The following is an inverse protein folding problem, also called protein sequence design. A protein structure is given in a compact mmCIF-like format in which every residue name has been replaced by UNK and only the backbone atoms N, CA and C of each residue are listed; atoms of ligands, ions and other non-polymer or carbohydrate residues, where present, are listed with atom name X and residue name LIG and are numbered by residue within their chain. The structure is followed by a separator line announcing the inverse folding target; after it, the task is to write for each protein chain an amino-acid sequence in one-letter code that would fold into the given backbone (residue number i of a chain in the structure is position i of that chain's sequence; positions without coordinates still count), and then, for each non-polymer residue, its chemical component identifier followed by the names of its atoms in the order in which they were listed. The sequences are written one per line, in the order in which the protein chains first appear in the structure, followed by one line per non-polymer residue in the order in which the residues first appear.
data_IF_136923564815
#
_entry.id   IF_136923564815
#
_cell.length_a   1.000
_cell.length_b   1.000
_cell.length_c   1.000
_cell.angle_alpha   90.00
_cell.angle_beta   90.00
_cell.angle_gamma   90.00
#
_symmetry.space_group_name_H-M   'P 1'
#
loop_
_entity.id
_entity.type
_entity.pdbx_description
1 polymer ?
#
# COMPACT_ATOMS: atom_id res chain seq x y z
N UNK A 1 -34.51 36.87 20.84
CA UNK A 1 -33.26 35.93 21.64
C UNK A 1 -32.01 36.75 21.53
N UNK A 2 -31.86 36.75 23.15
CA UNK A 2 -30.83 38.51 23.01
C UNK A 2 -29.03 38.63 22.57
N UNK A 3 -28.86 39.82 21.93
CA UNK A 3 -27.84 40.34 21.71
C UNK A 3 -27.19 40.70 23.04
N UNK A 4 -26.23 40.63 23.29
CA UNK A 4 -25.10 41.27 24.37
C UNK A 4 -24.61 42.50 23.94
N UNK A 5 -25.13 43.82 24.33
CA UNK A 5 -24.76 45.19 24.31
C UNK A 5 -23.28 45.24 24.92
N UNK A 6 -22.55 45.12 24.39
CA UNK A 6 -20.42 45.47 25.44
C UNK A 6 -20.71 47.10 25.89
N UNK A 7 -21.16 47.22 27.29
CA UNK A 7 -20.68 48.27 28.12
C UNK A 7 -19.29 48.15 28.92
N UNK A 8 -19.01 49.34 28.31
CA UNK A 8 -17.40 48.92 29.08
C UNK A 8 -17.78 50.46 30.05
N UNK A 9 -18.02 49.32 31.04
CA UNK A 9 -17.81 49.96 32.12
C UNK A 9 -16.11 50.81 33.00
N UNK A 10 -15.42 51.70 32.58
CA UNK A 10 -14.58 52.59 33.38
C UNK A 10 -14.80 53.02 34.60
N UNK A 11 -14.45 52.33 35.52
CA UNK A 11 -14.77 52.77 37.16
C UNK A 11 -13.28 53.32 37.60
N UNK A 12 -13.54 54.59 37.76
CA UNK A 12 -11.85 55.20 38.63
C UNK A 12 -12.76 55.81 39.82
N UNK A 13 -12.39 55.28 40.82
CA UNK A 13 -12.49 55.42 42.35
C UNK A 13 -11.81 56.92 42.87
N UNK A 14 -12.52 58.04 42.98
CA UNK A 14 -12.02 59.10 43.74
C UNK A 14 -13.55 59.57 44.30
N UNK A 15 -13.46 59.80 45.63
CA UNK A 15 -14.99 60.30 46.65
C UNK A 15 -14.91 61.42 46.29
N UNK A 16 -16.45 61.72 46.82
CA UNK A 16 -16.91 63.12 46.31
C UNK A 16 -17.08 63.71 45.40
N UNK A 17 -18.45 64.05 45.01
CA UNK A 17 -19.48 64.97 43.82
C UNK A 17 -19.03 64.60 42.31
N UNK A 18 -20.62 63.99 42.70
CA UNK A 18 -20.87 63.36 41.24
C UNK A 18 -21.80 64.69 40.28
N UNK A 19 -20.62 64.72 38.94
CA UNK A 19 -21.59 65.97 37.41
C UNK A 19 -21.57 65.02 36.42
N UNK A 20 -22.89 64.70 36.67
CA UNK A 20 -22.59 63.84 34.81
C UNK A 20 -23.27 64.92 33.61
N UNK A 21 -22.43 65.22 33.09
CA UNK A 21 -22.17 65.64 32.15
C UNK A 21 -22.47 64.87 30.53
N UNK A 22 -23.78 64.78 29.99
CA UNK A 22 -23.64 63.94 28.78
C UNK A 22 -23.92 64.39 27.48
N UNK A 23 -22.95 63.95 26.52
CA UNK A 23 -22.34 64.76 25.23
C UNK A 23 -22.93 63.62 24.33
N UNK A 24 -23.94 63.69 23.66
CA UNK A 24 -24.53 63.04 22.34
C UNK A 24 -23.58 63.11 21.60
N UNK A 25 -22.52 62.33 20.58
CA UNK A 25 -22.19 62.41 19.28
C UNK A 25 -22.86 61.41 18.44
N UNK A 26 -23.39 62.39 17.08
CA UNK A 26 -24.29 62.14 16.13
C UNK A 26 -23.46 60.69 15.23
N UNK A 27 -22.53 60.45 15.08
CA UNK A 27 -21.34 59.82 14.21
C UNK A 27 -21.41 58.17 14.23
N UNK A 28 -22.44 58.07 15.27
CA UNK A 28 -22.55 56.42 15.19
C UNK A 28 -23.36 55.70 14.63
N UNK A 29 -24.03 56.13 14.38
CA UNK A 29 -25.38 55.42 12.96
C UNK A 29 -24.70 55.45 11.70
N UNK A 30 -23.71 56.15 10.84
CA UNK A 30 -23.16 55.92 9.46
C UNK A 30 -21.96 55.09 9.73
N UNK A 31 -21.62 54.46 10.79
CA UNK A 31 -20.24 53.74 10.69
C UNK A 31 -21.23 52.22 10.79
N UNK A 32 -22.21 51.56 11.79
CA UNK A 32 -22.59 50.71 11.62
C UNK A 32 -23.35 50.02 10.39
N UNK A 33 -24.00 50.96 9.55
CA UNK A 33 -24.46 50.67 8.31
C UNK A 33 -23.39 50.15 7.22
N UNK A 34 -22.39 51.47 6.79
CA UNK A 34 -21.05 50.59 5.90
C UNK A 34 -20.00 49.40 6.50
N UNK A 35 -20.20 49.09 7.66
CA UNK A 35 -19.36 47.47 8.35
C UNK A 35 -20.46 46.77 7.66
N UNK A 36 -21.70 46.93 8.00
CA UNK A 36 -22.76 46.10 7.65
C UNK A 36 -22.59 45.48 6.33
N UNK A 37 -22.47 46.31 5.39
CA UNK A 37 -22.17 46.30 4.17
C UNK A 37 -21.26 45.72 3.51
N UNK A 38 -20.32 46.04 4.15
CA UNK A 38 -18.60 45.27 3.70
C UNK A 38 -18.61 43.95 3.85
N UNK A 39 -19.33 43.80 5.01
CA UNK A 39 -19.40 42.01 5.82
C UNK A 39 -20.16 41.39 4.84
N UNK A 40 -21.11 42.08 4.50
CA UNK A 40 -22.24 41.08 3.12
C UNK A 40 -21.39 40.75 2.00
N UNK A 41 -20.36 41.86 1.53
CA UNK A 41 -19.95 41.92 0.07
C UNK A 41 -18.47 41.05 0.64
N UNK A 42 -18.36 40.78 1.56
CA UNK A 42 -16.99 39.53 1.61
C UNK A 42 -17.28 38.04 1.96
N UNK A 43 -18.87 38.06 2.30
CA UNK A 43 -19.27 36.90 2.40
C UNK A 43 -19.78 35.93 0.99
N UNK A 44 -20.52 37.00 0.46
CA UNK A 44 -20.71 36.77 -1.14
C UNK A 44 -20.21 36.58 -2.06
N UNK A 45 -18.36 37.17 -1.97
CA UNK A 45 -17.48 36.87 -2.42
C UNK A 45 -16.48 35.57 -2.21
N UNK A 46 -16.68 35.39 -0.69
CA UNK A 46 -16.30 34.03 0.04
C UNK A 46 -16.88 33.22 -0.43
N UNK A 47 -18.15 32.99 -0.55
CA UNK A 47 -19.10 32.23 -0.84
C UNK A 47 -18.85 31.42 -2.41
N UNK A 48 -18.71 32.98 -3.64
CA UNK A 48 -18.54 32.29 -4.79
C UNK A 48 -17.32 31.50 -4.81
N UNK A 49 -15.92 32.36 -4.40
CA UNK A 49 -14.68 31.53 -4.68
C UNK A 49 -14.85 30.03 -4.30
N UNK A 50 -15.20 29.86 -2.94
CA UNK A 50 -15.91 28.26 -2.54
C UNK A 50 -16.70 27.35 -3.74
N UNK A 51 -17.51 27.68 -4.14
CA UNK A 51 -18.81 27.21 -5.22
C UNK A 51 -17.50 26.96 -6.63
N UNK A 52 -16.25 28.03 -6.73
CA UNK A 52 -15.59 27.83 -8.10
C UNK A 52 -14.70 26.54 -7.49
N UNK A 53 -14.09 26.70 -6.67
CA UNK A 53 -13.35 25.31 -6.24
C UNK A 53 -13.89 23.71 -6.38
N UNK A 54 -15.31 23.85 -6.61
CA UNK A 54 -16.21 22.73 -6.02
C UNK A 54 -16.56 21.77 -7.86
N UNK A 55 -16.20 22.89 -8.83
CA UNK A 55 -16.44 22.57 -9.90
C UNK A 55 -14.48 22.41 -10.74
N UNK A 56 -13.41 22.48 -10.05
CA UNK A 56 -12.49 22.53 -10.80
C UNK A 56 -11.97 20.44 -10.81
N UNK A 57 -12.75 20.20 -10.40
CA UNK A 57 -11.78 18.45 -10.40
C UNK A 57 -13.67 17.30 -11.49
N UNK A 58 -12.93 17.39 -12.61
CA UNK A 58 -13.60 16.34 -13.53
C UNK A 58 -13.04 16.45 -14.63
N UNK A 59 -11.50 15.67 -14.44
CA UNK A 59 -9.99 15.84 -15.65
C UNK A 59 -11.04 13.88 -15.49
N UNK A 60 -11.26 13.93 -16.77
CA UNK A 60 -11.88 12.66 -17.75
C UNK A 60 -10.06 12.15 -17.72
N UNK A 61 -9.89 11.06 -16.99
CA UNK A 61 -9.02 10.38 -17.09
C UNK A 61 -9.55 9.23 -17.99
N UNK A 62 -8.25 9.54 -18.96
CA UNK A 62 -8.40 8.34 -20.57
C UNK A 62 -8.27 7.16 -19.47
N UNK A 63 -8.92 6.45 -18.97
CA UNK A 63 -8.68 4.83 -19.06
C UNK A 63 -7.84 4.12 -20.14
N UNK A 64 -6.87 3.50 -20.25
CA UNK A 64 -6.27 2.94 -20.94
C UNK A 64 -6.43 2.01 -21.70
N UNK A 65 -6.84 1.68 -22.62
CA UNK A 65 -7.21 0.12 -23.38
C UNK A 65 -6.65 -1.09 -22.79
N UNK A 66 -7.42 -1.63 -22.34
CA UNK A 66 -6.77 -2.75 -22.03
C UNK A 66 -6.07 -3.67 -22.98
N UNK A 67 -4.99 -4.00 -22.67
CA UNK A 67 -4.05 -4.82 -23.58
C UNK A 67 -3.04 -5.51 -23.30
N UNK A 68 -2.81 -5.24 -21.67
CA UNK A 68 -1.84 -6.07 -21.51
C UNK A 68 -2.10 -7.26 -20.73
N UNK A 69 -1.59 -9.03 -20.76
CA UNK A 69 -2.16 -10.19 -20.77
C UNK A 69 -2.53 -10.22 -19.65
N UNK A 70 -2.68 -11.25 -19.20
CA UNK A 70 -3.22 -11.79 -17.54
C UNK A 70 -1.84 -11.58 -16.67
N UNK A 71 -2.01 -10.71 -15.37
CA UNK A 71 -1.39 -10.84 -14.22
C UNK A 71 -1.23 -11.98 -13.76
N UNK A 72 -0.28 -12.41 -13.58
CA UNK A 72 -0.11 -13.47 -12.69
C UNK A 72 0.93 -13.24 -11.35
N UNK A 73 0.17 -12.78 -10.01
CA UNK A 73 0.64 -12.43 -8.73
C UNK A 73 0.89 -13.75 -7.95
N UNK A 74 2.04 -13.48 -7.38
CA UNK A 74 2.36 -14.72 -6.29
C UNK A 74 2.57 -13.74 -4.49
N UNK A 75 2.15 -14.59 -3.85
CA UNK A 75 2.21 -13.99 -2.37
C UNK A 75 3.09 -14.49 -1.35
N UNK A 76 4.09 -14.57 -1.35
CA UNK A 76 5.04 -15.21 0.04
C UNK A 76 4.76 -14.48 1.29
N UNK A 77 4.03 -15.09 2.24
CA UNK A 77 3.64 -14.81 3.33
C UNK A 77 4.60 -15.50 4.53
N UNK A 78 5.38 -14.92 5.18
CA UNK A 78 6.30 -15.41 6.01
C UNK A 78 5.59 -15.77 7.47
N UNK A 79 5.52 -16.84 7.73
CA UNK A 79 4.83 -17.52 8.90
C UNK A 79 5.83 -18.21 10.22
N UNK A 80 7.64 -17.72 9.91
CA UNK A 80 8.28 -17.91 10.80
C UNK A 80 8.36 -17.26 12.22
N UNK A 81 8.86 -17.64 13.58
CA UNK A 81 8.67 -17.17 14.58
C UNK A 81 9.49 -15.56 14.57
N UNK A 82 10.25 -15.06 13.54
CA UNK A 82 10.80 -13.58 13.11
C UNK A 82 10.18 -12.59 12.76
N UNK A 83 8.98 -13.45 12.08
CA UNK A 83 7.67 -12.43 11.60
C UNK A 83 6.55 -12.42 12.51
N UNK A 84 6.50 -11.44 13.28
CA UNK A 84 5.19 -11.38 14.25
C UNK A 84 3.97 -10.52 13.58
N UNK A 85 2.90 -11.11 12.77
CA UNK A 85 1.72 -10.10 12.07
C UNK A 85 0.51 -9.67 13.48
N UNK A 86 1.10 -10.13 14.86
CA UNK A 86 0.45 -9.74 15.74
C UNK A 86 0.51 -8.04 16.35
N UNK A 87 1.99 -7.73 15.72
CA UNK A 87 2.31 -6.54 16.04
C UNK A 87 1.54 -5.14 15.22
N UNK A 88 0.84 -4.28 15.29
CA UNK A 88 -0.12 -3.32 15.45
C UNK A 88 0.63 -2.63 13.79
N UNK A 89 2.06 -2.48 13.61
CA UNK A 89 2.30 -1.99 12.84
C UNK A 89 3.04 -2.97 11.35
N UNK A 90 2.48 -4.07 11.73
CA UNK A 90 3.46 -5.25 10.90
C UNK A 90 2.19 -5.55 9.91
N UNK A 91 0.82 -5.62 10.91
CA UNK A 91 -0.60 -6.05 10.53
C UNK A 91 -1.16 -4.84 9.47
N UNK A 92 -0.87 -4.08 9.90
CA UNK A 92 -1.56 -2.74 9.26
C UNK A 92 -0.93 -2.46 8.04
N UNK A 93 0.54 -2.62 7.78
CA UNK A 93 1.34 -2.46 6.48
C UNK A 93 1.15 -3.54 6.00
N UNK A 94 1.31 -5.34 6.19
CA UNK A 94 0.29 -5.80 5.28
C UNK A 94 -1.12 -5.96 4.83
N UNK A 95 -1.93 -5.34 5.83
CA UNK A 95 -3.09 -5.74 5.05
C UNK A 95 -3.42 -4.15 4.05
N UNK A 96 -2.49 -3.73 4.85
CA UNK A 96 -2.63 -2.47 3.14
C UNK A 96 -1.78 -2.88 2.30
N UNK A 97 -0.99 -3.29 2.04
CA UNK A 97 -0.01 -4.08 0.63
C UNK A 97 -0.98 -5.05 0.39
N UNK A 98 -1.26 -5.81 0.90
CA UNK A 98 -2.57 -6.89 0.64
C UNK A 98 -3.86 -6.64 -0.18
N UNK A 99 -4.27 -5.22 0.65
CA UNK A 99 -5.34 -4.11 -0.76
C UNK A 99 -4.84 -3.70 -1.50
N UNK A 100 -3.76 -2.90 -1.65
CA UNK A 100 -3.40 -2.47 -2.98
C UNK A 100 -2.73 -3.54 -4.13
N UNK A 101 -2.44 -4.60 -3.48
CA UNK A 101 -2.13 -5.44 -4.66
C UNK A 101 -3.23 -6.14 -5.47
N UNK A 102 -4.30 -6.37 -4.70
CA UNK A 102 -5.81 -6.79 -5.31
C UNK A 102 -6.36 -6.07 -6.17
N UNK A 103 -6.64 -4.73 -5.95
CA UNK A 103 -6.91 -3.34 -6.61
C UNK A 103 -6.32 -3.50 -7.48
N UNK A 104 -4.69 -3.50 -7.80
CA UNK A 104 -3.80 -3.31 -8.61
C UNK A 104 -3.74 -4.34 -9.57
N UNK A 105 -3.71 -5.43 -9.56
CA UNK A 105 -2.90 -6.90 -10.34
C UNK A 105 -4.82 -7.07 -10.55
N UNK A 106 -5.65 -7.24 -9.71
CA UNK A 106 -7.00 -8.22 -10.45
C UNK A 106 -8.15 -7.01 -11.21
N UNK A 107 -7.99 -7.59 -12.65
CA UNK A 107 -7.97 -6.46 -13.77
C UNK A 107 -9.32 -7.29 -14.74
N UNK A 108 -9.37 -8.35 -15.06
CA UNK A 108 -9.40 -8.95 -15.90
C UNK A 108 -9.67 -10.36 -15.66
N UNK A 109 -10.63 -11.28 -16.33
CA UNK A 109 -10.32 -12.31 -16.91
C UNK A 109 -8.99 -13.16 -16.56
N UNK A 110 -8.21 -14.10 -16.06
CA UNK A 110 -7.44 -14.68 -16.10
C UNK A 110 -5.95 -14.26 -15.36
N UNK A 111 -6.55 -12.72 -14.55
CA UNK A 111 -5.34 -12.70 -14.07
C UNK A 111 -5.71 -14.02 -12.38
N UNK A 112 -4.38 -14.40 -12.15
CA UNK A 112 -4.30 -15.19 -10.79
C UNK A 112 -3.24 -14.09 -9.59
N UNK A 113 -3.82 -14.89 -8.92
CA UNK A 113 -2.96 -15.39 -7.50
C UNK A 113 -2.90 -16.38 -6.70
N UNK A 114 -1.70 -16.79 -6.42
CA UNK A 114 -1.54 -17.66 -5.30
C UNK A 114 -0.73 -17.55 -4.22
N UNK A 115 -0.91 -18.17 -3.08
CA UNK A 115 -0.14 -17.92 -1.81
C UNK A 115 0.32 -19.01 -1.66
N UNK A 116 1.63 -18.69 -1.10
CA UNK A 116 2.57 -19.95 -0.31
C UNK A 116 2.88 -19.22 0.89
N UNK A 117 3.05 -19.86 1.91
CA UNK A 117 3.81 -19.76 3.22
C UNK A 117 5.59 -20.21 3.54
N UNK A 118 5.98 -19.09 3.69
CA UNK A 118 7.22 -19.44 3.65
C UNK A 118 7.58 -20.35 5.05
N UNK A 119 8.17 -21.30 4.95
CA UNK A 119 8.88 -21.75 6.18
C UNK A 119 10.11 -23.37 5.56
N UNK A 120 10.21 -24.50 6.76
CA UNK A 120 11.24 -25.44 6.19
C UNK A 120 10.54 -25.99 4.80
N UNK A 121 9.55 -25.67 3.99
CA UNK A 121 8.96 -26.79 3.15
C UNK A 121 8.15 -25.35 1.87
N UNK A 122 8.31 -24.42 1.91
CA UNK A 122 7.98 -23.16 0.97
C UNK A 122 7.39 -23.66 -0.36
N UNK A 123 7.99 -24.60 -1.18
CA UNK A 123 7.74 -24.84 -2.43
C UNK A 123 6.45 -26.02 -2.54
N UNK A 124 5.84 -26.56 -1.12
CA UNK A 124 4.47 -27.44 -1.17
C UNK A 124 3.53 -26.39 -0.62
N UNK A 125 4.13 -25.39 -0.03
CA UNK A 125 3.09 -24.54 1.08
C UNK A 125 2.02 -23.63 0.48
N UNK A 126 1.25 -23.95 -0.68
CA UNK A 126 0.42 -23.50 -1.37
C UNK A 126 -0.68 -23.23 -0.63
N UNK A 127 -1.04 -22.05 -0.32
CA UNK A 127 -2.00 -22.01 1.25
C UNK A 127 -3.07 -21.53 0.13
N UNK A 128 -3.16 -20.69 -0.83
CA UNK A 128 -4.58 -20.26 -1.91
C UNK A 128 -3.99 -19.91 -3.39
N UNK A 129 -5.04 -20.43 -3.98
CA UNK A 129 -4.97 -20.41 -5.70
C UNK A 129 -6.27 -19.98 -6.25
N UNK A 130 -6.35 -18.23 -6.70
CA UNK A 130 -7.54 -18.13 -7.01
C UNK A 130 -7.53 -17.23 -8.47
N UNK A 131 -8.42 -17.73 -9.36
CA UNK A 131 -8.23 -16.57 -10.70
C UNK A 131 -9.19 -16.18 -11.04
N UNK A 132 -9.16 -14.31 -11.56
CA UNK A 132 -10.06 -13.75 -11.52
C UNK A 132 -11.62 -14.67 -12.88
N UNK A 133 -12.04 -14.29 -12.95
CA UNK A 133 -13.40 -14.68 -14.19
C UNK A 133 -14.32 -13.81 -14.74
N UNK A 134 -14.19 -12.67 -13.83
CA UNK A 134 -14.73 -11.02 -14.69
C UNK A 134 -14.28 -10.76 -16.13
N UNK A 135 -15.23 -11.07 -17.20
CA UNK A 135 -14.89 -10.71 -18.71
C UNK A 135 -15.11 -8.92 -18.75
N UNK A 136 -13.81 -8.90 -19.08
CA UNK A 136 -14.34 -7.12 -19.70
C UNK A 136 -14.40 -7.25 -21.12
N UNK A 137 -15.34 -6.86 -21.75
CA UNK A 137 -15.97 -6.52 -23.07
C UNK A 137 -15.34 -5.60 -23.43
N UNK A 138 -15.06 -6.15 -24.97
CA UNK A 138 -14.44 -4.80 -25.87
C UNK A 138 -15.62 -3.76 -26.09
N UNK A 139 -15.11 -2.65 -25.89
CA UNK A 139 -16.19 -1.73 -25.75
C UNK A 139 -15.95 -0.43 -26.64
N UNK A 140 -14.98 -0.98 -27.33
CA UNK A 140 -14.72 -0.20 -28.60
C UNK A 140 -15.62 0.46 -29.77
N UNK A 141 -16.25 -0.44 -30.13
CA UNK A 141 -17.79 -0.47 -30.95
C UNK A 141 -19.03 0.04 -30.76
N UNK A 142 -18.98 0.12 -29.18
CA UNK A 142 -20.40 0.34 -28.39
C UNK A 142 -20.52 1.99 -28.48
N UNK A 143 -21.61 2.56 -28.65
CA UNK A 143 -21.82 4.11 -28.58
C UNK A 143 -21.98 4.64 -27.06
N UNK A 144 -22.15 5.98 -26.71
CA UNK A 144 -21.27 6.18 -25.43
C UNK A 144 -22.40 5.67 -24.26
N UNK A 145 -23.96 5.13 -24.32
CA UNK A 145 -24.67 4.83 -23.22
C UNK A 145 -23.78 3.75 -23.04
N UNK A 146 -24.14 2.60 -23.78
CA UNK A 146 -23.69 1.78 -23.88
C UNK A 146 -22.42 1.03 -23.39
N UNK A 147 -21.58 1.56 -23.46
CA UNK A 147 -20.37 2.09 -23.22
C UNK A 147 -19.96 2.05 -21.43
N UNK A 148 -20.80 3.10 -20.81
CA UNK A 148 -21.03 3.65 -19.82
C UNK A 148 -21.34 2.01 -18.75
N UNK A 149 -22.74 1.64 -19.77
CA UNK A 149 -23.33 1.00 -18.99
C UNK A 149 -22.29 -0.70 -19.17
N UNK A 150 -21.85 -1.28 -20.15
CA UNK A 150 -21.00 -2.00 -19.95
C UNK A 150 -20.12 -1.91 -18.85
N UNK A 151 -18.69 -0.88 -18.83
CA UNK A 151 -17.88 -0.70 -18.04
C UNK A 151 -18.16 -0.34 -16.57
N UNK A 152 -19.60 -0.03 -16.67
CA UNK A 152 -19.63 -0.15 -14.78
C UNK A 152 -20.06 -1.13 -14.03
N UNK A 153 -21.18 -2.11 -15.29
CA UNK A 153 -21.31 -3.43 -14.93
C UNK A 153 -19.80 -4.06 -14.62
N UNK A 154 -19.07 -4.51 -15.28
CA UNK A 154 -17.44 -5.10 -15.36
C UNK A 154 -16.79 -4.40 -13.82
N UNK A 155 -17.06 -2.74 -13.73
CA UNK A 155 -16.01 -2.62 -12.60
C UNK A 155 -17.17 -3.01 -11.34
N UNK A 156 -18.45 -2.95 -11.42
CA UNK A 156 -18.94 -3.77 -10.18
C UNK A 156 -18.62 -5.23 -10.26
N UNK A 157 -18.71 -5.75 -11.19
CA UNK A 157 -18.43 -6.88 -10.97
C UNK A 157 -16.88 -7.48 -10.77
N UNK A 158 -16.08 -6.74 -10.90
CA UNK A 158 -14.39 -6.94 -10.51
C UNK A 158 -14.50 -6.68 -9.07
N UNK A 159 -14.85 -5.35 -9.02
CA UNK A 159 -15.07 -5.04 -7.56
C UNK A 159 -15.72 -5.95 -6.12
N UNK A 160 -16.47 -6.58 -6.80
CA UNK A 160 -17.23 -7.60 -6.47
C UNK A 160 -15.96 -9.24 -5.99
N UNK A 161 -15.63 -10.03 -6.62
CA UNK A 161 -14.31 -9.98 -7.07
C UNK A 161 -13.01 -10.09 -6.15
N UNK A 162 -12.37 -9.02 -6.07
CA UNK A 162 -11.41 -8.03 -5.63
C UNK A 162 -11.43 -8.39 -4.25
N UNK A 163 -13.29 -7.83 -3.69
CA UNK A 163 -13.55 -8.30 -2.12
C UNK A 163 -13.49 -9.79 -1.55
N UNK A 164 -13.88 -10.23 -2.76
CA UNK A 164 -13.42 -12.26 -2.30
C UNK A 164 -11.67 -12.43 -2.43
N UNK A 165 -11.14 -11.98 -3.33
CA UNK A 165 -9.52 -11.78 -3.15
C UNK A 165 -9.01 -11.51 -2.02
N UNK A 166 -9.29 -10.17 -1.39
CA UNK A 166 -8.83 -9.53 0.09
C UNK A 166 -9.18 -10.26 0.83
N UNK A 167 -10.75 -10.56 0.93
CA UNK A 167 -11.13 -11.38 2.41
C UNK A 167 -10.38 -12.87 2.56
N UNK A 168 -10.16 -13.52 1.36
CA UNK A 168 -9.27 -14.46 1.30
C UNK A 168 -8.20 -14.37 1.85
N UNK A 169 -7.30 -13.76 1.32
CA UNK A 169 -5.70 -13.02 1.63
C UNK A 169 -5.92 -12.74 3.20
N UNK A 170 -6.77 -12.10 3.90
CA UNK A 170 -7.17 -11.56 5.37
C UNK A 170 -7.20 -12.68 6.08
N UNK A 171 -7.57 -13.64 5.48
CA UNK A 171 -7.63 -14.94 6.66
C UNK A 171 -6.26 -15.69 6.58
N UNK A 172 -5.60 -15.77 5.29
CA UNK A 172 -4.66 -16.30 5.20
C UNK A 172 -3.50 -15.66 5.99
N UNK A 173 -3.37 -14.07 6.10
CA UNK A 173 -2.52 -13.32 7.05
C UNK A 173 -2.88 -13.75 8.69
N UNK A 174 -3.69 -13.95 8.91
CA UNK A 174 -4.12 -13.97 9.98
C UNK A 174 -3.83 -15.68 10.74
N UNK A 175 -3.40 -16.38 9.78
CA UNK A 175 -3.31 -17.73 10.30
C UNK A 175 -1.73 -18.05 10.49
N UNK A 176 -1.26 -18.52 12.15
CA UNK A 176 -0.39 -18.45 12.43
C UNK A 176 0.43 -19.95 12.50
N UNK A 177 1.71 -20.10 12.34
CA UNK A 177 2.53 -21.14 12.72
C UNK A 177 2.73 -21.63 14.05
N UNK A 178 2.41 -22.80 14.62
CA UNK A 178 2.16 -23.24 15.66
C UNK A 178 2.93 -24.41 15.58
N UNK A 179 3.95 -24.56 14.92
CA UNK A 179 4.54 -25.91 14.55
C UNK A 179 6.12 -25.95 14.71
N UNK A 180 6.79 -26.92 14.64
CA UNK A 180 8.15 -27.04 15.03
C UNK A 180 8.64 -25.99 13.34
N UNK A 181 8.02 -26.14 12.34
CA UNK A 181 8.44 -25.09 11.15
C UNK A 181 9.13 -24.13 10.99
N UNK A 182 8.43 -23.30 12.11
CA UNK A 182 8.68 -21.88 12.45
C UNK A 182 9.46 -21.30 12.86
N UNK A 183 10.93 -22.14 12.97
CA UNK A 183 12.28 -22.11 13.44
C UNK A 183 12.78 -22.36 11.72
N UNK A 184 12.46 -22.29 10.73
CA UNK A 184 13.25 -22.45 9.49
C UNK A 184 12.41 -21.96 8.38
N UNK A 185 13.29 -21.14 7.48
CA UNK A 185 13.07 -20.21 6.78
C UNK A 185 13.28 -20.70 5.23
N UNK A 186 13.15 -21.25 4.64
CA UNK A 186 13.25 -21.24 2.86
C UNK A 186 12.68 -20.64 2.36
N UNK A 187 13.50 -19.27 1.95
CA UNK A 187 12.90 -18.56 0.78
C UNK A 187 13.81 -18.88 -0.49
N UNK A 188 14.95 -19.53 -0.66
CA UNK A 188 15.10 -20.10 -1.88
C UNK A 188 14.15 -21.31 -2.45
N UNK A 189 13.43 -21.41 -1.63
CA UNK A 189 12.10 -22.89 -2.25
C UNK A 189 11.41 -21.67 -3.23
N UNK A 190 10.94 -20.40 -3.16
CA UNK A 190 10.37 -19.95 -3.55
C UNK A 190 10.89 -19.62 -5.18
N UNK A 191 11.54 -19.49 -5.23
CA UNK A 191 12.22 -19.62 -6.96
C UNK A 191 11.85 -20.58 -7.79
N UNK A 192 11.91 -21.88 -7.70
CA UNK A 192 11.00 -22.65 -8.24
C UNK A 192 9.46 -22.23 -8.45
N UNK A 193 9.04 -21.43 -8.17
CA UNK A 193 7.29 -21.82 -7.94
C UNK A 193 7.24 -19.93 -8.80
N UNK A 194 8.21 -19.08 -8.46
CA UNK A 194 8.23 -18.00 -9.31
C UNK A 194 8.51 -18.23 -11.31
N UNK A 195 9.85 -19.14 -11.15
CA UNK A 195 10.06 -19.69 -12.58
C UNK A 195 9.00 -20.63 -13.32
N UNK A 196 7.60 -21.37 -12.58
CA UNK A 196 7.12 -22.19 -13.04
C UNK A 196 6.17 -21.07 -13.63
N UNK A 197 5.62 -19.50 -12.65
CA UNK A 197 4.85 -18.72 -12.60
C UNK A 197 5.19 -18.01 -13.89
N UNK A 198 6.40 -17.74 -14.82
CA UNK A 198 6.82 -16.98 -15.94
C UNK A 198 6.69 -17.70 -17.02
N UNK A 199 6.45 -19.03 -17.03
CA UNK A 199 6.74 -20.25 -17.59
C UNK A 199 5.26 -20.38 -18.48
N UNK A 200 4.09 -19.06 -17.36
CA UNK A 200 2.70 -19.07 -18.35
C UNK A 200 2.80 -18.08 -19.23
N UNK A 201 3.77 -16.95 -19.47
CA UNK A 201 3.53 -15.71 -20.46
C UNK A 201 2.94 -14.76 -19.78
N UNK A 202 2.28 -14.93 -18.58
CA UNK A 202 1.75 -13.85 -18.05
C UNK A 202 2.85 -12.82 -17.07
N UNK A 203 2.26 -11.60 -17.05
CA UNK A 203 3.29 -10.77 -16.24
C UNK A 203 3.32 -10.96 -14.72
N UNK A 204 4.33 -11.52 -14.11
CA UNK A 204 4.88 -12.31 -12.94
C UNK A 204 4.81 -11.00 -12.19
N UNK A 205 4.30 -10.65 -11.08
CA UNK A 205 4.47 -9.89 -9.81
C UNK A 205 4.45 -10.73 -8.71
N UNK A 206 5.41 -10.68 -7.60
CA UNK A 206 5.59 -11.27 -6.78
C UNK A 206 5.81 -10.33 -5.57
N UNK A 207 5.18 -10.65 -4.51
CA UNK A 207 5.61 -10.07 -3.29
C UNK A 207 5.79 -10.88 -1.69
N UNK A 208 6.74 -10.41 -1.44
CA UNK A 208 7.17 -11.12 -0.03
C UNK A 208 7.20 -10.54 1.30
N UNK A 209 6.25 -10.88 1.98
CA UNK A 209 5.89 -10.81 3.37
C UNK A 209 6.59 -10.74 4.26
N UNK A 210 8.02 -10.73 4.79
CA UNK A 210 8.93 -11.37 5.34
C UNK A 210 9.87 -10.47 5.67
N UNK A 211 10.60 -11.04 6.65
CA UNK A 211 11.52 -10.22 7.34
C UNK A 211 13.17 -10.52 5.96
N UNK A 212 13.17 -11.57 5.20
CA UNK A 212 13.98 -12.64 4.22
C UNK A 212 15.49 -12.53 4.53
N UNK A 213 14.82 -13.42 6.26
CA UNK A 213 16.23 -14.00 6.57
C UNK A 213 16.03 -15.69 6.23
N UNK A 214 16.67 -16.08 5.92
CA UNK A 214 16.96 -17.41 5.30
C UNK A 214 17.43 -17.71 6.76
N UNK A 215 16.91 -19.21 6.89
CA UNK A 215 17.38 -20.04 7.91
C UNK A 215 17.28 -21.73 7.16
N UNK A 216 18.16 -22.05 6.72
CA UNK A 216 18.24 -23.64 6.89
C UNK A 216 19.56 -24.05 6.72
N UNK A 217 18.78 -25.30 7.33
CA UNK A 217 20.41 -25.95 7.97
C UNK A 217 20.99 -27.16 6.65
N UNK A 218 22.36 -27.04 6.43
CA UNK A 218 23.14 -27.78 5.06
C UNK A 218 24.44 -27.03 5.06
N UNK A 219 24.98 -27.80 4.21
CA UNK A 219 26.74 -26.99 3.95
C UNK A 219 26.41 -26.36 2.58
N UNK A 220 25.18 -26.54 1.95
CA UNK A 220 25.09 -25.52 0.75
C UNK A 220 23.83 -24.77 0.81
N UNK A 221 23.64 -24.60 2.10
CA UNK A 221 22.33 -23.57 2.58
C UNK A 221 23.18 -22.30 3.20
N UNK A 222 21.87 -21.39 3.29
CA UNK A 222 22.42 -19.90 4.19
C UNK A 222 21.87 -20.00 5.71
N UNK A 223 22.31 -19.75 6.61
CA UNK A 223 21.45 -19.38 7.87
C UNK A 223 21.95 -17.96 8.85
N UNK A 224 21.42 -17.25 8.12
CA UNK A 224 21.62 -15.66 8.46
C UNK A 224 21.02 -15.04 9.64
N UNK A 225 20.45 -15.86 10.47
CA UNK A 225 20.48 -15.93 11.99
C UNK A 225 21.96 -16.19 12.84
N UNK A 226 22.56 -16.87 12.02
CA UNK A 226 23.50 -17.45 12.46
C UNK A 226 25.04 -16.84 12.21
N UNK A 227 25.16 -16.40 10.51
CA UNK A 227 25.76 -16.19 10.04
C UNK A 227 25.72 -15.28 8.30
N UNK A 228 25.39 -14.23 8.97
CA UNK A 228 24.51 -13.00 8.25
C UNK A 228 25.58 -12.36 7.56
N UNK A 229 25.57 -12.07 6.34
CA UNK A 229 27.04 -10.79 5.32
C UNK A 229 26.80 -10.08 6.35
N UNK A 230 28.06 -9.54 6.49
CA UNK A 230 29.08 -8.34 6.95
C UNK A 230 28.98 -7.63 6.71
N UNK A 231 29.26 -7.44 5.24
CA UNK A 231 29.26 -6.00 4.11
C UNK A 231 28.80 -6.38 3.11
N UNK A 232 29.06 -5.31 2.08
CA UNK A 232 28.27 -5.69 1.08
C UNK A 232 28.69 -6.19 -0.35
N UNK A 233 30.22 -6.19 0.19
CA UNK A 233 31.11 -6.93 -0.96
C UNK A 233 30.82 -8.70 -0.69
N UNK A 234 30.49 -8.86 0.57
CA UNK A 234 30.12 -10.54 1.48
C UNK A 234 28.69 -10.82 0.59
N UNK A 235 27.76 -10.05 0.87
CA UNK A 235 26.46 -9.82 0.41
C UNK A 235 26.29 -10.09 -0.75
N UNK A 236 27.02 -9.37 -1.99
CA UNK A 236 26.81 -9.53 -3.23
C UNK A 236 27.63 -10.98 -4.02
N UNK A 237 28.99 -11.00 -3.23
CA UNK A 237 30.04 -12.38 -3.38
C UNK A 237 28.96 -13.65 -3.57
N UNK A 238 28.34 -13.49 -2.11
CA UNK A 238 27.66 -14.82 -1.82
C UNK A 238 26.03 -14.94 -2.91
N UNK A 239 25.46 -14.29 -2.82
CA UNK A 239 24.56 -13.90 -4.33
C UNK A 239 24.92 -14.13 -5.38
N UNK A 240 26.01 -13.86 -5.80
CA UNK A 240 25.98 -14.35 -7.03
C UNK A 240 27.50 -15.62 -7.44
N UNK A 241 27.97 -15.81 -5.97
CA UNK A 241 27.69 -17.35 -5.96
C UNK A 241 26.79 -17.78 -5.84
N UNK A 242 25.94 -18.15 -5.22
CA UNK A 242 24.34 -18.84 -5.44
C UNK A 242 23.69 -19.06 -6.34
N UNK A 243 23.65 -17.88 -6.93
CA UNK A 243 23.04 -17.63 -8.72
C UNK A 243 23.96 -18.50 -9.42
N UNK A 244 24.65 -18.75 -9.23
CA UNK A 244 25.65 -19.53 -10.43
C UNK A 244 25.04 -21.22 -10.00
N UNK A 245 24.49 -21.98 -8.89
CA UNK A 245 23.93 -22.99 -8.74
C UNK A 245 22.11 -22.74 -8.48
N UNK A 246 21.66 -21.68 -9.28
CA UNK A 246 20.05 -21.93 -9.30
C UNK A 246 19.98 -21.32 -10.50
N UNK A 247 20.71 -21.25 -11.62
CA UNK A 247 20.77 -20.84 -13.24
C UNK A 247 19.36 -21.17 -13.91
N UNK A 248 18.92 -22.53 -13.10
CA UNK A 248 17.73 -23.80 -13.71
C UNK A 248 16.54 -22.34 -13.17
N UNK A 249 16.57 -21.69 -12.75
CA UNK A 249 15.07 -20.58 -12.26
C UNK A 249 15.90 -19.83 -12.66
N UNK A 250 14.79 -18.64 -13.66
CA UNK A 250 14.83 -17.93 -14.57
C UNK A 250 14.03 -17.16 -14.34
N UNK A 251 14.06 -16.06 -13.77
CA UNK A 251 12.67 -15.20 -12.86
C UNK A 251 12.22 -14.23 -14.09
N UNK A 252 12.70 -14.46 -15.41
CA UNK A 252 12.16 -14.01 -16.70
C UNK A 252 11.34 -12.50 -16.42
N UNK A 253 12.18 -11.53 -15.86
CA UNK A 253 11.89 -10.30 -15.84
C UNK A 253 10.55 -10.10 -15.14
N UNK A 254 10.07 -10.89 -14.02
CA UNK A 254 9.50 -10.66 -12.80
C UNK A 254 9.63 -9.81 -12.30
N UNK A 255 8.30 -8.79 -11.28
CA UNK A 255 8.39 -7.70 -11.00
C UNK A 255 8.56 -8.19 -9.17
N UNK A 256 9.39 -8.28 -8.53
CA UNK A 256 9.50 -8.62 -7.40
C UNK A 256 9.58 -7.21 -6.22
N UNK A 257 8.54 -7.44 -4.87
CA UNK A 257 8.52 -6.50 -4.19
C UNK A 257 8.48 -7.14 -2.62
N UNK A 258 9.58 -6.44 -1.97
CA UNK A 258 9.33 -7.01 -0.62
C UNK A 258 9.09 -5.93 0.25
N UNK A 259 8.41 -6.58 1.36
CA UNK A 259 7.61 -6.26 2.21
C UNK A 259 8.16 -6.28 4.05
N UNK A 260 9.02 -5.57 4.09
CA UNK A 260 9.66 -6.09 5.47
C UNK A 260 8.53 -5.62 7.10
N UNK A 261 8.92 -6.44 7.90
CA UNK A 261 8.23 -6.37 8.75
C UNK A 261 8.95 -5.09 10.12
N UNK A 262 10.02 -4.22 9.27
CA UNK A 262 10.28 -3.38 10.31
C UNK A 262 9.87 -2.10 10.46
N UNK A 263 9.92 -1.19 11.37
CA UNK A 263 9.35 0.09 11.32
C UNK A 263 10.72 0.91 10.78
N UNK A 264 10.37 1.71 10.10
CA UNK A 264 11.84 2.51 9.84
C UNK A 264 12.60 3.37 10.71
N UNK A 265 12.62 3.27 12.24
CA UNK A 265 13.40 3.53 13.07
C UNK A 265 14.00 1.84 13.36
N UNK A 266 13.83 0.76 13.30
CA UNK A 266 14.30 -0.15 13.24
C UNK A 266 15.52 0.07 13.41
N UNK A 267 16.61 -0.54 14.33
CA UNK A 267 18.07 -0.62 14.05
C UNK A 267 18.94 -1.90 12.88
N UNK A 268 20.05 -1.67 12.81
CA UNK A 268 20.90 -2.35 11.85
C UNK A 268 20.90 -3.94 12.49
N UNK A 269 20.44 -4.41 13.54
CA UNK A 269 20.76 -5.36 14.38
C UNK A 269 19.58 -6.20 14.15
N UNK A 270 18.17 -5.49 13.79
CA UNK A 270 17.18 -6.07 13.69
C UNK A 270 16.75 -6.34 11.75
N UNK A 271 17.13 -5.07 11.39
CA UNK A 271 17.10 -4.96 9.95
C UNK A 271 18.73 -4.94 9.76
N UNK A 272 19.14 -6.14 9.20
CA UNK A 272 20.58 -5.90 8.23
C UNK A 272 20.32 -5.65 6.69
N UNK A 273 21.11 -4.54 6.67
CA UNK A 273 20.27 -3.50 5.11
C UNK A 273 21.47 -4.87 3.80
N UNK A 274 22.49 -5.58 3.98
CA UNK A 274 23.50 -6.43 3.97
C UNK A 274 22.35 -7.57 3.59
N UNK A 275 21.47 -8.01 3.83
CA UNK A 275 20.76 -9.11 3.83
C UNK A 275 19.57 -8.74 2.67
N UNK A 276 19.21 -7.70 2.68
CA UNK A 276 18.72 -6.41 1.66
C UNK A 276 19.39 -7.03 0.30
N UNK A 277 20.70 -6.50 0.45
CA UNK A 277 21.69 -6.40 -0.63
C UNK A 277 21.83 -7.55 -1.15
N UNK A 278 21.86 -8.93 -0.38
CA UNK A 278 22.30 -10.35 -1.08
C UNK A 278 20.98 -10.88 -1.96
N UNK A 279 19.48 -10.30 -1.12
CA UNK A 279 18.91 -11.17 -2.32
C UNK A 279 18.51 -10.17 -3.28
N UNK A 280 18.47 -8.78 -3.43
CA UNK A 280 18.59 -8.15 -4.61
C UNK A 280 19.21 -8.03 -5.80
N UNK A 281 21.21 -8.64 -5.24
CA UNK A 281 21.74 -9.06 -6.21
C UNK A 281 21.43 -10.65 -6.55
N UNK A 282 21.04 -11.70 -6.02
CA UNK A 282 20.92 -12.94 -6.39
C UNK A 282 19.40 -13.04 -7.21
N UNK A 283 18.43 -12.01 -7.26
CA UNK A 283 17.03 -12.10 -7.75
C UNK A 283 17.66 -11.66 -9.15
N UNK A 284 17.99 -10.58 -9.26
CA UNK A 284 18.64 -9.74 -10.00
C UNK A 284 19.57 -10.20 -11.20
N UNK A 285 21.00 -11.26 -10.58
CA UNK A 285 21.43 -12.08 -11.19
C UNK A 285 20.79 -13.65 -11.72
N UNK A 286 19.27 -13.92 -11.52
CA UNK A 286 18.39 -14.89 -11.86
C UNK A 286 17.32 -14.22 -12.87
N UNK A 287 17.65 -13.08 -13.14
CA UNK A 287 16.77 -11.91 -14.32
C UNK A 287 15.55 -11.70 -13.66
N UNK A 288 15.44 -10.90 -12.59
CA UNK A 288 13.93 -10.44 -11.97
C UNK A 288 14.39 -8.96 -13.15
N UNK A 289 13.02 -8.77 -12.69
CA UNK A 289 13.19 -7.27 -13.36
C UNK A 289 12.95 -5.61 -12.98
N UNK A 290 12.34 -5.97 -11.73
CA UNK A 290 12.92 -5.07 -10.60
C UNK A 290 12.59 -5.61 -9.52
N UNK A 291 13.12 -5.21 -8.34
CA UNK A 291 13.31 -5.64 -6.99
C UNK A 291 13.14 -4.20 -6.29
N UNK A 292 12.31 -4.55 -5.56
CA UNK A 292 11.86 -2.86 -4.85
C UNK A 292 11.06 -3.29 -3.42
N UNK A 293 11.54 -2.29 -2.70
CA UNK A 293 11.39 -2.31 -1.25
C UNK A 293 10.19 -1.52 -1.10
N UNK A 294 8.97 -2.61 -0.30
CA UNK A 294 7.83 -1.51 0.64
C UNK A 294 7.98 -0.73 1.75
#
# INVERSE_FOLDING_TARGET
MIHPILLLFVTIDIPFIRFGLRIYFPYAIFASNLINAMIRVFTYSALLTLCCFLFSCFSEEKKAPVTTGPVYTLVFMDKTQSVNVNKAFVAQKYQQILSDLVEQNIRQKGDKLEVYFIHENTQKARALSLTCRTEVEDISHMNATDREAAQTTADMMLQRERMIFLRQLMAKLGIQNIGTSQRQTDIWASLPVINKATETGAEVKVYYLSDMIESMKGANRRDFHTNPPQDNTQAESWAKADAKHMQQYALNAAEIKIALPFEPTSSTRENNPNVSLYWSTLLQELGAGTVDEL
#
